data_IF_290320897482
#
_entry.id   IF_290320897482
#
_cell.length_a   1.000
_cell.length_b   1.000
_cell.length_c   1.000
_cell.angle_alpha   90.00
_cell.angle_beta   90.00
_cell.angle_gamma   90.00
#
_symmetry.space_group_name_H-M   'P 1'
#
loop_
_entity.id
_entity.type
_entity.pdbx_description
1 polymer ?
#
# COMPACT_ATOMS: atom_id res chain seq x y z
N UNK A 1 10.87 21.56 3.19
CA UNK A 1 9.47 20.34 2.81
C UNK A 1 10.36 18.97 3.37
N UNK A 2 9.77 18.41 4.08
CA UNK A 2 10.37 16.94 4.17
C UNK A 2 9.18 16.34 3.09
N UNK A 3 9.99 15.64 2.63
CA UNK A 3 9.47 14.77 1.03
C UNK A 3 9.08 13.44 2.02
N UNK A 4 7.87 13.23 1.50
CA UNK A 4 6.76 12.30 2.65
C UNK A 4 7.47 11.05 1.95
N UNK A 5 8.00 11.16 0.90
CA UNK A 5 8.99 9.94 0.10
C UNK A 5 9.99 9.24 0.51
N UNK A 6 11.04 10.56 0.84
CA UNK A 6 11.79 10.18 1.63
C UNK A 6 12.02 10.05 3.33
N UNK A 7 10.75 10.23 3.47
CA UNK A 7 10.51 9.72 5.19
C UNK A 7 10.16 7.74 4.93
N UNK A 8 9.57 7.79 3.52
CA UNK A 8 8.92 5.96 3.23
C UNK A 8 10.59 5.43 3.22
N UNK A 9 11.15 6.05 2.28
CA UNK A 9 12.58 4.84 2.19
C UNK A 9 13.44 4.80 3.52
N UNK A 10 13.36 6.08 3.96
CA UNK A 10 14.39 6.05 5.56
C UNK A 10 13.16 5.30 6.51
N UNK A 11 12.32 4.85 6.50
CA UNK A 11 11.66 3.81 7.02
C UNK A 11 11.61 2.65 7.01
N UNK A 12 11.99 2.59 5.61
CA UNK A 12 12.56 1.06 5.20
C UNK A 12 13.60 0.64 5.02
N UNK A 13 14.63 1.55 5.57
CA UNK A 13 15.80 1.72 5.44
C UNK A 13 16.53 0.88 6.97
N UNK A 14 15.61 1.69 8.07
CA UNK A 14 15.72 1.34 9.35
C UNK A 14 14.76 0.41 9.56
N UNK A 15 14.13 -0.31 9.01
CA UNK A 15 13.04 -1.62 9.29
C UNK A 15 13.68 -2.81 9.57
N UNK A 16 14.01 -3.73 10.16
CA UNK A 16 14.22 -5.09 10.33
C UNK A 16 14.04 -5.78 9.48
N UNK A 17 14.72 -7.19 9.11
CA UNK A 17 14.08 -7.99 8.32
C UNK A 17 12.84 -8.69 8.47
N UNK A 18 12.74 -8.85 9.33
CA UNK A 18 10.94 -9.00 9.76
C UNK A 18 9.61 -8.18 8.94
N UNK A 19 9.90 -6.73 9.22
CA UNK A 19 9.39 -5.70 9.07
C UNK A 19 9.03 -5.81 7.02
N UNK A 20 10.29 -6.01 6.90
CA UNK A 20 10.41 -6.30 5.21
C UNK A 20 9.80 -7.04 4.56
N UNK A 21 9.77 -8.05 5.61
CA UNK A 21 9.32 -9.40 5.20
C UNK A 21 7.51 -9.29 4.69
N UNK A 22 7.13 -8.80 6.21
CA UNK A 22 5.78 -8.80 6.56
C UNK A 22 4.95 -7.59 5.33
N UNK A 23 5.64 -6.27 4.83
CA UNK A 23 5.47 -5.32 3.82
C UNK A 23 5.68 -6.34 2.20
N UNK A 24 6.43 -6.73 2.20
CA UNK A 24 6.28 -8.07 1.03
C UNK A 24 5.37 -8.88 0.73
N UNK A 25 4.68 -9.78 2.12
CA UNK A 25 4.12 -10.42 2.34
C UNK A 25 2.58 -9.61 1.63
N UNK A 26 2.24 -8.63 2.28
CA UNK A 26 1.61 -7.68 2.04
C UNK A 26 1.19 -7.12 0.90
N UNK A 27 2.02 -6.72 -0.11
CA UNK A 27 1.98 -6.01 -1.42
C UNK A 27 1.83 -7.55 -2.39
N UNK A 28 2.33 -8.80 -1.35
CA UNK A 28 1.60 -9.62 -2.70
C UNK A 28 0.42 -10.16 -2.39
N UNK A 29 0.01 -10.43 -1.17
CA UNK A 29 -1.52 -10.09 -0.90
C UNK A 29 -2.32 -9.44 -1.77
N UNK A 30 -2.18 -8.23 -1.21
CA UNK A 30 -2.68 -7.15 -2.25
C UNK A 30 -2.64 -7.21 -3.82
N UNK A 31 -1.28 -7.72 -4.64
CA UNK A 31 -1.35 -7.86 -6.09
C UNK A 31 -2.61 -9.21 -6.15
N UNK A 32 -2.38 -10.25 -5.31
CA UNK A 32 -3.24 -11.60 -5.55
C UNK A 32 -4.68 -11.13 -5.58
N UNK A 33 -4.99 -10.58 -4.54
CA UNK A 33 -6.59 -9.93 -4.31
C UNK A 33 -6.57 -8.53 -4.27
N UNK A 34 -6.43 -7.85 -5.38
CA UNK A 34 -7.17 -6.42 -5.65
C UNK A 34 -8.84 -6.60 -6.03
N UNK A 35 -9.20 -7.67 -6.90
CA UNK A 35 -10.32 -7.65 -7.09
C UNK A 35 -11.33 -7.13 -6.05
N UNK A 36 -10.74 -8.07 -4.62
CA UNK A 36 -11.47 -7.54 -3.39
C UNK A 36 -11.39 -5.96 -3.26
N UNK A 37 -10.45 -5.29 -3.65
CA UNK A 37 -10.80 -3.79 -3.35
C UNK A 37 -11.75 -3.43 -4.35
N UNK A 38 -11.62 -3.39 -5.90
CA UNK A 38 -12.15 -2.94 -6.80
C UNK A 38 -13.68 -3.39 -6.67
N UNK A 39 -14.05 -4.84 -6.67
CA UNK A 39 -15.39 -5.16 -6.53
C UNK A 39 -16.05 -5.17 -5.09
N UNK A 40 -15.43 -5.18 -4.01
CA UNK A 40 -15.99 -5.12 -2.92
C UNK A 40 -16.37 -3.69 -2.39
N UNK A 41 -15.50 -2.20 -3.18
CA UNK A 41 -15.88 -0.67 -2.61
C UNK A 41 -17.80 -0.39 -3.59
N UNK A 42 -17.87 -1.20 -4.52
CA UNK A 42 -18.97 -1.61 -4.75
C UNK A 42 -20.25 -1.84 -3.59
N UNK A 43 -19.72 -2.89 -2.97
CA UNK A 43 -20.39 -3.46 -1.75
C UNK A 43 -19.83 -2.93 -0.36
N UNK A 44 -19.62 -1.54 -0.46
CA UNK A 44 -19.27 -0.85 0.58
C UNK A 44 -17.49 -1.50 1.47
N UNK A 45 -17.20 -2.56 0.94
CA UNK A 45 -16.03 -3.26 1.61
C UNK A 45 -14.89 -2.03 1.43
N UNK A 46 -14.06 -1.36 2.50
CA UNK A 46 -13.48 -0.43 2.50
C UNK A 46 -12.04 -1.06 3.50
N UNK A 47 -10.44 -1.34 2.97
CA UNK A 47 -9.41 -1.05 3.79
C UNK A 47 -8.73 0.46 3.38
N UNK A 48 -8.74 0.77 4.89
CA UNK A 48 -8.08 2.00 5.18
C UNK A 48 -6.81 1.82 5.54
N UNK A 49 -5.93 2.42 4.80
CA UNK A 49 -4.62 2.95 4.42
C UNK A 49 -3.68 4.09 5.10
N UNK A 50 -2.53 4.01 5.26
CA UNK A 50 -2.04 5.68 5.99
C UNK A 50 -1.11 5.71 4.22
N UNK A 51 -0.97 6.99 3.82
CA UNK A 51 -0.18 7.56 2.94
C UNK A 51 0.94 6.58 2.52
N UNK A 52 1.80 6.65 3.22
CA UNK A 52 2.85 5.75 3.84
C UNK A 52 2.76 4.31 2.65
N UNK A 53 1.49 3.84 3.87
CA UNK A 53 1.07 2.14 2.78
C UNK A 53 0.53 2.46 1.58
N UNK A 54 0.04 3.42 1.18
CA UNK A 54 -0.33 3.50 -0.26
C UNK A 54 0.64 4.06 -1.17
N UNK A 55 1.80 4.82 -0.54
CA UNK A 55 2.85 4.90 -1.58
C UNK A 55 3.90 3.58 -1.67
N UNK A 56 4.01 2.29 -0.48
CA UNK A 56 4.46 1.53 -0.87
C UNK A 56 4.12 0.34 -1.95
N UNK A 57 2.89 0.63 -1.84
CA UNK A 57 2.24 -0.12 -3.01
C UNK A 57 2.46 0.09 -4.24
N UNK A 58 2.79 1.62 -4.56
CA UNK A 58 2.53 2.32 -5.97
C UNK A 58 4.27 1.85 -6.27
N UNK A 59 5.13 2.11 -5.27
CA UNK A 59 6.68 1.64 -5.50
C UNK A 59 7.02 -0.10 -6.22
N UNK A 60 5.96 -0.94 -5.07
CA UNK A 60 6.04 -2.19 -5.24
C UNK A 60 5.59 -3.23 -5.48
N UNK A 61 4.45 -2.47 -6.60
CA UNK A 61 3.42 -3.60 -7.40
C UNK A 61 3.66 -2.88 -8.98
N UNK A 62 3.50 -3.90 -9.75
CA UNK A 62 3.60 -3.40 -10.94
C UNK A 62 2.76 -2.60 -11.42
N UNK A 63 2.92 -1.71 -12.25
CA UNK A 63 2.10 -0.29 -12.98
C UNK A 63 0.80 -0.15 -12.66
N UNK A 64 0.05 -1.44 -13.73
CA UNK A 64 -1.25 -1.33 -13.32
C UNK A 64 -2.18 -2.14 -12.19
N UNK A 65 -1.63 -3.06 -11.23
CA UNK A 65 -1.69 -3.31 -10.02
C UNK A 65 -1.46 -2.08 -8.91
N UNK A 66 -0.51 -1.26 -9.14
CA UNK A 66 -0.27 -0.40 -8.02
C UNK A 66 -1.51 0.82 -8.18
N UNK A 67 -1.76 0.93 -9.80
CA UNK A 67 -3.30 1.63 -9.88
C UNK A 67 -4.24 1.40 -9.20
N UNK A 68 -4.56 0.11 -9.59
CA UNK A 68 -6.09 -0.51 -9.23
C UNK A 68 -5.91 -1.15 -7.45
N UNK A 69 -4.31 -0.94 -6.87
CA UNK A 69 -4.53 -1.60 -5.27
C UNK A 69 -4.70 -0.26 -4.71
N UNK A 70 -4.30 1.00 -5.23
CA UNK A 70 -3.45 2.29 -4.65
C UNK A 70 -4.93 3.40 -4.41
N UNK A 71 -5.64 3.32 -5.59
CA UNK A 71 -6.83 3.81 -5.88
C UNK A 71 -8.08 3.07 -5.07
N UNK A 72 -8.32 2.05 -4.58
CA UNK A 72 -9.02 1.46 -3.65
C UNK A 72 -8.84 1.54 -2.52
N UNK A 73 -7.89 1.86 -2.30
CA UNK A 73 -7.54 1.96 -0.91
C UNK A 73 -7.77 3.70 -0.23
N UNK A 74 -8.21 3.75 1.15
CA UNK A 74 -8.71 4.75 1.89
C UNK A 74 -8.10 5.45 2.40
N UNK A 75 -7.60 6.51 2.39
CA UNK A 75 -6.66 7.47 2.84
C UNK A 75 -7.59 7.12 4.67
N UNK A 76 -7.06 6.81 5.80
CA UNK A 76 -6.97 7.13 7.25
C UNK A 76 -7.09 8.39 7.18
N UNK A 77 -7.69 9.26 7.57
CA UNK A 77 -7.26 10.54 7.86
C UNK A 77 -6.77 10.45 9.35
N UNK A 78 -5.96 10.99 9.87
CA UNK A 78 -4.90 11.54 11.28
C UNK A 78 -6.11 12.00 12.01
#
# INVERSE_FOLDING_TARGET
MNNENDSLHDALREASPDQLQALAELATWMAKHHRLLVVGREHGIRIGATDKVIQFMREHLDTELAGKVSENLVRLAN
#
